data_IF_063958286181
#
_entry.id   IF_063958286181
#
_cell.length_a   1.000
_cell.length_b   1.000
_cell.length_c   1.000
_cell.angle_alpha   90.00
_cell.angle_beta   90.00
_cell.angle_gamma   90.00
#
_symmetry.space_group_name_H-M   'P 1'
#
loop_
_entity.id
_entity.type
_entity.pdbx_description
1 polymer ?
#
# COMPACT_ATOMS: atom_id res chain seq x y z
N UNK A 1 22.89 -23.58 0.19
CA UNK A 1 21.29 -24.66 0.91
C UNK A 1 20.53 -23.10 0.42
N UNK A 2 19.38 -23.62 0.24
CA UNK A 2 18.43 -22.72 -0.14
C UNK A 2 17.02 -23.42 1.05
N UNK A 3 17.07 -22.38 2.20
CA UNK A 3 16.42 -22.74 2.81
C UNK A 3 15.04 -21.80 3.08
N UNK A 4 13.81 -22.50 3.05
CA UNK A 4 12.60 -21.67 2.61
C UNK A 4 12.27 -21.00 4.43
N UNK A 5 12.05 -19.84 4.46
CA UNK A 5 11.22 -19.46 6.04
C UNK A 5 10.22 -20.40 6.02
N UNK A 6 10.16 -20.06 7.68
CA UNK A 6 8.54 -20.51 8.40
C UNK A 6 7.93 -19.26 8.33
N UNK A 7 6.65 -19.04 7.37
CA UNK A 7 5.89 -17.72 7.39
C UNK A 7 4.99 -17.61 8.96
N UNK A 8 4.71 -18.84 9.47
CA UNK A 8 4.59 -18.51 11.25
C UNK A 8 5.14 -18.19 11.90
N UNK A 9 6.65 -18.40 12.00
CA UNK A 9 7.48 -18.15 12.92
C UNK A 9 8.18 -16.48 12.46
N UNK A 10 8.03 -16.47 11.55
CA UNK A 10 8.51 -14.67 11.00
C UNK A 10 7.40 -13.99 11.55
N UNK A 11 5.80 -13.92 11.56
CA UNK A 11 4.91 -13.23 11.54
C UNK A 11 5.35 -13.12 13.39
N UNK A 12 5.50 -14.10 13.96
CA UNK A 12 5.21 -14.28 15.36
C UNK A 12 6.55 -13.14 15.66
N UNK A 13 7.84 -13.29 15.19
CA UNK A 13 8.88 -12.67 15.39
C UNK A 13 8.91 -11.00 15.24
N UNK A 14 8.06 -10.67 14.30
CA UNK A 14 8.06 -9.31 13.38
C UNK A 14 6.50 -8.66 13.60
N UNK A 15 5.52 -9.46 14.48
CA UNK A 15 4.08 -8.77 14.66
C UNK A 15 4.22 -7.19 15.68
N UNK A 16 5.25 -7.17 16.63
CA UNK A 16 5.38 -6.01 16.98
C UNK A 16 5.56 -4.91 16.28
N UNK A 17 5.90 -4.98 15.02
CA UNK A 17 6.30 -3.76 13.88
C UNK A 17 5.44 -3.59 12.80
N UNK A 18 4.48 -4.98 13.09
CA UNK A 18 3.94 -4.70 12.18
C UNK A 18 1.69 -4.15 12.43
N UNK A 19 2.18 -3.29 13.60
CA UNK A 19 1.41 -1.96 14.60
C UNK A 19 1.32 -0.52 13.55
N UNK A 20 0.11 0.31 13.78
CA UNK A 20 0.59 1.65 13.52
C UNK A 20 1.83 2.59 14.30
N UNK A 21 2.63 3.44 13.58
CA UNK A 21 2.56 4.12 12.28
C UNK A 21 2.87 3.30 11.32
N UNK A 22 3.78 2.88 11.17
CA UNK A 22 3.95 1.92 9.98
C UNK A 22 4.02 0.63 10.36
N UNK A 23 2.64 -0.10 9.64
CA UNK A 23 2.15 -1.58 10.10
C UNK A 23 2.94 -2.61 8.87
N UNK A 24 4.21 -1.88 8.07
CA UNK A 24 4.96 -2.92 7.04
C UNK A 24 5.98 -3.25 7.38
N UNK A 25 6.29 -4.62 6.80
CA UNK A 25 7.56 -5.05 6.92
C UNK A 25 7.46 -6.15 5.19
N UNK A 26 8.89 -5.48 4.89
CA UNK A 26 9.57 -6.33 4.03
C UNK A 26 10.08 -7.33 4.65
N UNK A 27 9.38 -8.33 3.81
CA UNK A 27 9.91 -10.03 3.91
C UNK A 27 11.32 -10.54 3.55
N UNK A 28 11.71 -9.98 2.50
CA UNK A 28 13.18 -10.18 1.92
C UNK A 28 13.76 -8.83 1.60
N UNK A 29 14.79 -8.61 1.65
CA UNK A 29 15.88 -7.73 1.07
C UNK A 29 16.48 -7.56 -0.50
N UNK A 30 16.69 -6.70 -0.79
CA UNK A 30 17.47 -6.52 -2.45
C UNK A 30 17.20 -7.78 -3.39
N UNK A 31 15.75 -7.42 -3.17
CA UNK A 31 14.99 -8.58 -4.22
C UNK A 31 14.41 -8.33 -5.53
N UNK A 32 14.00 -8.97 -7.02
CA UNK A 32 13.07 -8.29 -7.98
C UNK A 32 11.75 -8.32 -7.52
N UNK A 33 11.37 -9.07 -6.36
CA UNK A 33 10.06 -8.57 -5.88
C UNK A 33 10.15 -8.23 -4.20
N UNK A 34 9.28 -7.17 -3.94
CA UNK A 34 8.73 -6.30 -2.95
C UNK A 34 8.10 -7.36 -1.81
N UNK A 35 8.13 -8.36 -1.01
CA UNK A 35 7.04 -8.82 -0.70
C UNK A 35 6.77 -8.42 0.74
N UNK A 36 6.24 -7.97 1.14
CA UNK A 36 5.38 -7.03 2.21
C UNK A 36 4.32 -7.71 2.83
N UNK A 37 4.51 -7.47 4.09
CA UNK A 37 3.43 -7.84 5.16
C UNK A 37 2.83 -6.60 5.46
N UNK A 38 2.07 -6.33 5.49
CA UNK A 38 0.83 -5.13 5.81
C UNK A 38 0.08 -5.43 7.30
N UNK A 39 0.40 -4.82 8.01
CA UNK A 39 -0.73 -4.68 9.04
C UNK A 39 -2.02 -3.73 9.67
N UNK A 40 -2.70 -3.95 9.58
CA UNK A 40 -3.99 -2.78 10.30
C UNK A 40 -3.74 -2.44 12.07
N UNK A 41 -4.43 -1.78 12.31
CA UNK A 41 -5.53 -1.07 11.82
C UNK A 41 -4.54 0.38 11.04
N UNK A 42 -5.00 0.77 10.16
CA UNK A 42 -4.47 2.05 9.01
C UNK A 42 -5.57 3.07 8.80
N UNK A 43 -4.92 4.65 8.73
CA UNK A 43 -5.91 5.50 8.01
C UNK A 43 -5.06 6.13 6.84
N UNK A 44 -5.76 5.87 5.33
CA UNK A 44 -5.01 6.66 4.45
C UNK A 44 -6.15 7.37 3.89
N UNK A 45 -5.79 8.71 2.97
CA UNK A 45 -6.15 9.30 2.05
C UNK A 45 -5.76 9.37 0.63
N UNK A 46 -4.40 8.98 0.58
CA UNK A 46 -4.07 9.09 -0.99
C UNK A 46 -4.01 8.28 -1.58
N UNK A 47 -4.56 7.76 -3.11
CA UNK A 47 -4.21 7.06 -3.78
C UNK A 47 -2.74 6.32 -4.05
N UNK A 48 -2.59 5.46 -4.43
CA UNK A 48 -1.43 4.86 -4.86
C UNK A 48 -1.66 4.69 -6.56
N UNK A 49 -0.56 5.40 -7.09
CA UNK A 49 -0.67 4.74 -9.04
C UNK A 49 0.64 3.95 -9.33
N UNK A 50 0.11 2.79 -8.81
CA UNK A 50 1.54 1.65 -9.44
C UNK A 50 1.75 1.56 -11.09
N UNK A 51 2.79 1.83 -11.57
CA UNK A 51 3.12 1.60 -12.96
C UNK A 51 2.71 -0.08 -13.13
N UNK A 52 2.83 -0.74 -12.22
CA UNK A 52 3.00 -2.25 -12.31
C UNK A 52 1.65 -3.23 -11.64
N UNK A 53 1.58 -4.44 -11.55
CA UNK A 53 0.46 -5.13 -11.08
C UNK A 53 0.83 -5.46 -9.53
N UNK A 54 -0.15 -5.18 -8.28
CA UNK A 54 0.46 -5.48 -7.27
C UNK A 54 -1.02 -6.91 -6.83
N UNK A 55 0.10 -7.78 -6.15
CA UNK A 55 -0.73 -9.08 -6.03
C UNK A 55 -1.09 -8.77 -4.40
N UNK A 56 -2.30 -9.02 -4.13
CA UNK A 56 -2.70 -8.92 -2.41
C UNK A 56 -3.27 -10.24 -2.36
N UNK A 57 -2.88 -10.63 -0.57
CA UNK A 57 -3.51 -12.06 -0.45
C UNK A 57 -3.93 -11.50 1.00
N UNK A 58 -5.31 -11.22 1.47
CA UNK A 58 -5.57 -11.12 2.63
C UNK A 58 -5.84 -12.55 3.61
N UNK A 59 -4.63 -12.93 4.59
CA UNK A 59 -4.69 -14.24 4.96
C UNK A 59 -5.10 -13.89 6.28
N UNK A 60 -5.65 -12.88 7.17
CA UNK A 60 -6.18 -12.88 8.41
C UNK A 60 -6.82 -11.18 8.07
N UNK A 61 -8.38 -11.57 9.05
CA UNK A 61 -8.84 -10.31 8.87
C UNK A 61 -9.30 -9.74 7.98
N UNK A 62 -10.16 -8.61 7.42
CA UNK A 62 -10.57 -7.80 6.37
C UNK A 62 -9.82 -6.76 6.89
N UNK A 63 -10.07 -6.32 4.96
CA UNK A 63 -9.88 -4.95 4.89
C UNK A 63 -10.26 -4.96 3.00
N UNK A 64 -10.22 -3.43 2.76
CA UNK A 64 -10.38 -3.15 1.13
C UNK A 64 -9.67 -2.33 0.72
N UNK A 65 -9.74 -1.97 -0.73
CA UNK A 65 -9.33 -1.13 -1.74
C UNK A 65 -10.25 0.02 -1.85
N UNK A 66 -10.06 1.25 -1.65
CA UNK A 66 -11.14 2.07 -2.09
C UNK A 66 -10.22 2.33 -3.63
N UNK A 67 -10.71 3.00 -4.72
CA UNK A 67 -10.39 2.90 -5.89
C UNK A 67 -10.59 4.30 -6.30
N UNK A 68 -10.25 5.15 -7.36
CA UNK A 68 -10.79 5.65 -8.63
C UNK A 68 -10.13 5.29 -9.73
N UNK A 69 -11.27 5.02 -10.25
CA UNK A 69 -11.01 4.82 -12.06
C UNK A 69 -12.09 5.71 -12.89
N UNK A 70 -11.74 6.27 -13.90
CA UNK A 70 -12.09 7.25 -14.88
C UNK A 70 -13.01 8.57 -13.82
N UNK A 71 -12.18 9.08 -12.52
CA UNK A 71 -12.98 9.93 -11.90
C UNK A 71 -14.76 9.20 -11.17
N UNK A 72 -14.05 7.94 -11.38
CA UNK A 72 -15.26 7.50 -10.43
C UNK A 72 -14.83 6.53 -8.81
N UNK A 73 -15.51 7.22 -8.03
CA UNK A 73 -15.27 5.75 -6.96
C UNK A 73 -15.62 4.55 -6.70
N UNK A 74 -14.58 3.60 -6.38
CA UNK A 74 -14.96 2.31 -6.24
C UNK A 74 -14.87 1.41 -4.90
N UNK A 75 -14.29 0.44 -4.60
CA UNK A 75 -14.52 -0.40 -3.72
C UNK A 75 -14.13 -1.77 -3.74
N UNK A 76 -13.07 -2.58 -3.83
CA UNK A 76 -12.61 -3.54 -3.50
C UNK A 76 -12.52 -4.41 -2.55
N UNK A 77 -13.31 -4.96 -1.85
CA UNK A 77 -13.31 -6.04 -0.71
C UNK A 77 -12.39 -7.48 -0.36
N UNK A 78 -11.46 -6.87 0.18
CA UNK A 78 -10.68 -8.13 0.41
C UNK A 78 -11.19 -8.65 1.99
N UNK A 79 -11.28 -9.59 1.92
CA UNK A 79 -11.84 -10.54 3.26
C UNK A 79 -11.21 -11.81 3.41
N UNK A 80 -11.01 -12.13 4.73
CA UNK A 80 -9.92 -12.97 4.71
C UNK A 80 -9.81 -14.32 4.01
N UNK A 81 -8.55 -14.71 3.31
CA UNK A 81 -8.75 -15.77 2.37
C UNK A 81 -8.58 -15.44 0.87
N UNK A 82 -9.11 -13.99 0.87
CA UNK A 82 -9.04 -13.70 -0.48
C UNK A 82 -8.02 -12.91 -0.84
N UNK A 83 -7.34 -13.66 -2.17
CA UNK A 83 -6.39 -12.93 -3.23
C UNK A 83 -6.96 -11.72 -4.05
N UNK A 84 -6.20 -11.30 -4.45
CA UNK A 84 -6.50 -10.27 -5.27
C UNK A 84 -5.44 -9.68 -6.68
N UNK A 85 -5.50 -9.73 -7.80
CA UNK A 85 -4.37 -9.18 -8.86
C UNK A 85 -5.09 -7.93 -9.06
N UNK A 86 -4.51 -6.68 -8.89
CA UNK A 86 -4.76 -4.89 -9.38
C UNK A 86 -4.02 -4.71 -10.86
N UNK A 87 -4.95 -4.22 -11.52
CA UNK A 87 -4.10 -4.06 -12.80
C UNK A 87 -3.22 -2.97 -12.48
N UNK A 88 -2.27 -2.52 -13.69
CA UNK A 88 -1.55 -1.80 -13.62
C UNK A 88 -2.73 -0.15 -13.29
N UNK A 89 -1.69 0.72 -13.06
CA UNK A 89 -2.45 1.97 -12.98
C UNK A 89 -4.05 2.42 -12.74
N UNK A 90 -4.53 1.55 -11.62
CA UNK A 90 -5.87 1.59 -11.30
C UNK A 90 -4.97 2.00 -10.12
N UNK A 91 -6.09 3.76 -9.51
CA UNK A 91 -5.23 4.15 -8.65
C UNK A 91 -6.47 3.57 -7.05
N UNK A 92 -5.36 3.57 -6.20
CA UNK A 92 -6.59 2.30 -5.11
C UNK A 92 -5.29 2.85 -3.44
N UNK A 93 -6.56 2.33 -2.26
CA UNK A 93 -6.09 3.07 -1.62
C UNK A 93 -6.55 2.20 -0.45
N UNK A 94 -5.61 1.41 0.11
CA UNK A 94 -5.23 0.22 0.95
C UNK A 94 -6.32 0.43 2.55
N UNK A 95 -7.16 0.20 2.55
CA UNK A 95 -8.03 0.38 3.75
C UNK A 95 -7.68 -1.00 5.32
N UNK A 96 -7.64 -0.93 6.07
CA UNK A 96 -7.67 -1.35 6.85
C UNK A 96 -7.86 -1.39 8.47
N UNK A 97 -9.42 -1.34 8.33
CA UNK A 97 -10.02 -0.85 9.68
C UNK A 97 -9.69 -1.35 10.72
N UNK A 98 -9.75 -2.70 10.97
CA UNK A 98 -9.98 -3.89 11.85
C UNK A 98 -8.18 -4.15 12.23
N UNK A 99 -8.23 -4.40 13.52
CA UNK A 99 -7.07 -4.88 14.47
C UNK A 99 -6.64 -5.97 14.44
N UNK A 100 -5.72 -5.91 13.83
CA UNK A 100 -4.23 -7.74 13.71
C UNK A 100 -4.89 -8.09 12.04
N UNK A 101 -5.68 -7.37 11.21
CA UNK A 101 -5.61 -7.54 9.78
C UNK A 101 -4.30 -7.53 9.22
N UNK A 102 -4.06 -8.84 8.12
CA UNK A 102 -2.62 -9.07 7.67
C UNK A 102 -3.09 -9.39 6.34
N UNK A 103 -2.21 -8.48 5.82
CA UNK A 103 -2.06 -8.47 4.13
C UNK A 103 -0.85 -9.22 3.41
N UNK A 104 -0.33 -9.90 2.73
CA UNK A 104 0.54 -10.30 1.74
C UNK A 104 0.48 -9.24 0.50
N UNK A 105 1.70 -8.57 0.35
CA UNK A 105 1.56 -7.66 -0.79
C UNK A 105 2.63 -8.02 -1.54
N UNK A 106 2.53 -7.89 -3.02
CA UNK A 106 3.93 -8.30 -3.81
C UNK A 106 3.67 -7.47 -5.05
N UNK A 107 4.62 -6.94 -5.14
CA UNK A 107 4.97 -5.92 -6.37
C UNK A 107 6.38 -6.26 -6.89
N UNK A 108 6.36 -5.39 -8.00
CA UNK A 108 7.49 -5.46 -8.83
C UNK A 108 8.67 -4.54 -8.46
N UNK A 109 10.25 -4.51 -8.49
CA UNK A 109 10.98 -3.30 -7.83
C UNK A 109 11.01 -2.59 -9.35
N UNK A 110 10.86 -0.82 -9.31
CA UNK A 110 10.73 -0.23 -9.90
C UNK A 110 12.17 0.11 -10.69
N UNK A 111 12.65 -0.07 -11.96
CA UNK A 111 13.69 0.31 -12.75
C UNK A 111 14.28 1.94 -12.50
N UNK A 112 15.10 2.15 -12.53
CA UNK A 112 15.49 3.46 -13.15
C UNK A 112 14.61 3.97 -13.80
N UNK A 113 14.00 5.63 -13.77
CA UNK A 113 12.94 6.20 -14.29
C UNK A 113 11.51 5.91 -14.56
N UNK A 114 11.22 4.67 -13.96
CA UNK A 114 9.81 4.64 -13.68
C UNK A 114 9.51 4.83 -12.21
N UNK A 115 8.43 5.62 -12.29
CA UNK A 115 7.95 6.39 -10.92
C UNK A 115 7.01 5.82 -10.68
N UNK A 116 6.12 5.82 -9.37
CA UNK A 116 5.11 5.67 -8.64
C UNK A 116 3.82 7.03 -8.43
N UNK A 117 2.91 7.29 -8.39
CA UNK A 117 2.16 8.27 -8.55
C UNK A 117 1.51 8.50 -7.07
N UNK A 118 1.88 9.38 -6.24
CA UNK A 118 0.58 9.12 -5.51
C UNK A 118 -0.50 10.32 -5.31
N UNK A 119 -1.89 10.01 -5.58
CA UNK A 119 -2.83 11.37 -5.72
C UNK A 119 -3.74 11.60 -4.49
N UNK A 120 -4.15 12.46 -4.29
CA UNK A 120 -5.17 12.97 -3.32
C UNK A 120 -6.23 13.64 -3.89
N UNK A 121 -7.41 13.31 -3.77
CA UNK A 121 -9.02 13.54 -4.71
C UNK A 121 -9.58 14.13 -3.43
N UNK A 122 -10.52 15.75 -4.09
CA UNK A 122 -11.71 15.72 -2.96
C UNK A 122 -12.56 14.78 -2.82
N UNK A 123 -12.98 14.76 -1.54
CA UNK A 123 -14.07 13.88 -0.77
C UNK A 123 -15.25 14.07 -1.19
N UNK A 124 -15.44 15.12 -1.75
CA UNK A 124 -16.73 15.66 -2.55
C UNK A 124 -17.21 15.75 -3.63
N UNK A 125 -16.32 15.96 -4.86
CA UNK A 125 -16.40 16.12 -5.90
C UNK A 125 -15.57 15.16 -6.83
N UNK A 126 -14.58 14.42 -5.97
CA UNK A 126 -13.53 13.18 -7.03
C UNK A 126 -12.95 13.86 -7.70
N UNK A 127 -12.62 15.34 -7.69
CA UNK A 127 -11.20 15.88 -8.82
C UNK A 127 -10.06 15.67 -8.09
N UNK A 128 -9.21 15.69 -8.77
CA UNK A 128 -7.60 15.58 -7.88
C UNK A 128 -7.30 16.77 -7.90
N UNK A 129 -6.85 16.51 -6.75
CA UNK A 129 -6.25 17.83 -5.55
C UNK A 129 -4.96 17.85 -5.86
N UNK A 130 -4.38 16.93 -5.84
CA UNK A 130 -2.35 16.84 -5.68
C UNK A 130 -2.49 15.59 -6.34
N UNK A 131 -0.77 15.50 -6.84
CA UNK A 131 -0.02 14.56 -7.52
C UNK A 131 1.11 14.73 -7.24
N UNK A 132 2.00 13.72 -6.50
CA UNK A 132 3.36 13.84 -6.52
C UNK A 132 3.89 12.13 -7.62
N UNK A 133 4.94 12.50 -8.03
CA UNK A 133 5.30 10.97 -8.41
C UNK A 133 6.85 10.99 -7.56
N UNK A 134 7.24 10.24 -7.70
CA UNK A 134 8.54 9.14 -6.96
C UNK A 134 9.09 7.96 -7.27
N UNK A 135 10.25 8.00 -7.17
CA UNK A 135 11.24 6.85 -7.99
C UNK A 135 11.19 5.90 -6.23
N UNK A 136 9.90 4.91 -5.98
CA UNK A 136 9.81 4.77 -4.75
C UNK A 136 11.16 3.46 -4.87
N UNK A 137 12.30 3.41 -3.40
CA UNK A 137 13.25 2.35 -3.23
C UNK A 137 12.87 1.31 -2.15
N UNK A 138 12.16 2.13 -0.80
CA UNK A 138 11.84 1.47 -0.13
C UNK A 138 10.13 2.29 -0.16
N UNK A 139 9.14 1.25 0.21
CA UNK A 139 8.07 2.17 0.82
C UNK A 139 7.94 2.28 2.08
N UNK A 140 8.75 1.62 2.87
CA UNK A 140 8.74 2.30 4.44
C UNK A 140 9.45 3.80 4.82
N UNK A 141 10.58 4.05 3.73
CA UNK A 141 11.05 4.92 4.03
C UNK A 141 10.97 6.22 2.81
N UNK A 142 10.50 6.19 1.75
CA UNK A 142 9.86 7.09 0.80
C UNK A 142 8.58 7.57 0.91
N UNK A 143 7.59 6.61 1.56
CA UNK A 143 6.23 7.37 1.63
C UNK A 143 5.95 8.32 2.98
N UNK A 144 6.55 8.22 4.13
CA UNK A 144 6.08 8.89 5.00
C UNK A 144 6.60 10.86 4.73
N UNK A 145 7.44 10.72 4.29
CA UNK A 145 8.10 12.15 3.91
C UNK A 145 6.92 12.98 3.00
N UNK A 146 6.27 12.15 1.74
CA UNK A 146 5.40 12.56 1.40
C UNK A 146 4.10 13.42 1.71
N UNK A 147 3.33 11.86 2.64
CA UNK A 147 2.55 11.85 3.58
C UNK A 147 2.29 13.26 4.32
N UNK A 148 3.49 13.37 4.68
CA UNK A 148 3.83 14.74 5.81
C UNK A 148 4.09 15.72 5.30
N UNK A 149 4.18 16.36 4.04
CA UNK A 149 4.53 17.20 3.18
C UNK A 149 3.35 17.79 2.54
N UNK A 150 2.21 16.78 2.16
CA UNK A 150 1.22 16.75 1.75
C UNK A 150 -0.31 17.38 3.00
N UNK A 151 -0.30 16.75 4.20
CA UNK A 151 -0.56 17.01 5.18
C UNK A 151 -0.31 18.39 6.17
N UNK A 152 0.99 19.07 6.02
CA UNK A 152 1.55 20.28 6.13
C UNK A 152 1.16 21.07 5.60
N UNK A 153 1.24 21.24 4.50
CA UNK A 153 0.82 22.37 3.58
C UNK A 153 -0.85 22.72 3.02
N UNK A 154 -0.95 23.55 4.06
CA UNK A 154 -2.65 23.81 3.51
C UNK A 154 -2.31 24.22 1.69
N UNK A 155 -1.55 25.07 0.95
CA UNK A 155 -1.30 25.14 -0.37
C UNK A 155 -2.07 24.08 -1.24
N UNK A 156 -1.38 22.49 -1.28
CA UNK A 156 -1.36 21.38 -1.39
C UNK A 156 -2.83 20.92 -1.77
N UNK A 157 -3.64 21.58 -0.62
CA UNK A 157 -5.17 21.06 -0.17
C UNK A 157 -6.29 21.40 -0.34
N UNK A 158 -6.09 23.17 -1.99
CA UNK A 158 -6.99 23.43 -2.39
C UNK A 158 -7.47 22.76 -3.76
#
# INVERSE_FOLDING_TARGET
MLIPIDFNRWLDEHRHLLKPPVGNQQVWQDTDFIVTVVGGPNQRTDFHDDPYEEFFWQFRGNAHLDTMVDGKPGRVELREGAIFLLPPHVRHSPQRPEADSLCLVIERQRPAGVKDGFEWFCPGCHALVYRVEVQLKSIVHDLPPLFERFYADAGLRK
#
